data_IF_913108970765
#
_entry.id   IF_913108970765
#
_cell.length_a   1.000
_cell.length_b   1.000
_cell.length_c   1.000
_cell.angle_alpha   90.00
_cell.angle_beta   90.00
_cell.angle_gamma   90.00
#
_symmetry.space_group_name_H-M   'P 1'
#
loop_
_entity.id
_entity.type
_entity.pdbx_description
1 polymer ?
#
# COMPACT_ATOMS: atom_id res chain seq x y z
N UNK A 1 -5.60 -5.31 -16.53
CA UNK A 1 -5.28 -5.97 -15.34
C UNK A 1 -3.88 -6.22 -15.36
N UNK A 2 -2.52 -5.55 -15.19
CA UNK A 2 -1.60 -5.93 -14.71
C UNK A 2 -1.42 -6.30 -13.39
N UNK A 3 -1.11 -7.67 -12.72
CA UNK A 3 -0.71 -8.17 -11.42
C UNK A 3 0.28 -7.46 -10.97
N UNK A 4 0.40 -6.94 -9.66
CA UNK A 4 1.63 -6.64 -8.89
C UNK A 4 1.89 -7.69 -8.03
N UNK A 5 3.43 -7.75 -8.46
CA UNK A 5 3.97 -9.28 -7.29
C UNK A 5 4.83 -8.77 -6.81
N UNK A 6 5.39 -7.51 -6.81
CA UNK A 6 6.30 -6.74 -6.02
C UNK A 6 6.01 -5.68 -5.74
N UNK A 7 6.43 -4.94 -4.19
CA UNK A 7 6.46 -3.76 -4.14
C UNK A 7 7.03 -2.55 -4.95
N UNK A 8 8.05 -3.15 -5.71
CA UNK A 8 8.69 -2.29 -6.80
C UNK A 8 8.35 -1.77 -8.00
N UNK A 9 7.57 -2.73 -8.55
CA UNK A 9 6.08 -2.26 -9.77
C UNK A 9 4.89 -1.16 -9.40
N UNK A 10 5.21 -0.58 -8.17
CA UNK A 10 4.35 0.35 -7.78
C UNK A 10 4.76 1.80 -8.35
N UNK A 11 3.64 2.57 -8.95
CA UNK A 11 4.03 3.97 -9.24
C UNK A 11 3.60 4.95 -8.63
N UNK A 12 4.96 5.67 -8.13
CA UNK A 12 4.65 7.07 -7.19
C UNK A 12 3.01 7.75 -7.79
N UNK A 13 2.12 8.27 -6.37
CA UNK A 13 0.91 8.82 -7.03
C UNK A 13 0.26 8.21 -7.05
N UNK A 14 0.25 6.90 -7.14
CA UNK A 14 -0.96 5.43 -7.74
C UNK A 14 -1.76 5.71 -6.43
N UNK A 15 -2.84 5.12 -6.58
CA UNK A 15 -3.88 4.55 -5.40
C UNK A 15 -3.64 3.12 -5.72
N UNK A 16 -4.18 2.09 -4.64
CA UNK A 16 -4.06 0.58 -4.83
C UNK A 16 -4.42 0.29 -3.27
N UNK A 17 -5.08 -0.80 -3.34
CA UNK A 17 -5.66 -1.77 -2.30
C UNK A 17 -4.19 -2.56 -1.67
N UNK A 18 -4.55 -2.71 -0.73
CA UNK A 18 -3.50 -3.55 -0.11
C UNK A 18 -3.72 -4.62 1.13
N UNK A 19 -3.24 -5.75 1.07
CA UNK A 19 -3.80 -6.30 2.47
C UNK A 19 -2.54 -6.59 3.21
N UNK A 20 -2.96 -6.24 4.27
CA UNK A 20 -2.14 -6.23 5.10
C UNK A 20 -2.00 -6.62 6.32
N UNK A 21 -1.11 -8.42 7.16
CA UNK A 21 -1.34 -9.01 8.28
C UNK A 21 -1.37 -8.09 9.28
N UNK A 22 -1.70 -7.63 10.42
CA UNK A 22 -1.35 -7.15 11.28
C UNK A 22 -1.90 -8.19 12.75
N UNK A 23 -0.77 -8.77 13.33
CA UNK A 23 -1.07 -9.89 14.31
C UNK A 23 -1.31 -11.19 13.30
N UNK A 24 -2.66 -11.48 14.03
CA UNK A 24 -3.51 -12.77 13.40
C UNK A 24 -4.75 -12.23 12.84
N UNK A 25 -4.48 -11.09 12.20
CA UNK A 25 -5.49 -10.37 11.50
C UNK A 25 -5.40 -9.62 10.15
N UNK A 26 -6.11 -9.82 9.44
CA UNK A 26 -5.71 -8.82 7.98
C UNK A 26 -6.78 -8.16 7.46
N UNK A 27 -6.04 -7.09 7.19
CA UNK A 27 -6.58 -5.66 6.66
C UNK A 27 -6.39 -5.16 5.03
N UNK A 28 -7.51 -5.04 4.83
CA UNK A 28 -7.66 -4.13 3.10
C UNK A 28 -7.72 -2.68 3.33
N UNK A 29 -6.61 -2.29 3.20
CA UNK A 29 -6.18 -0.38 3.37
C UNK A 29 -6.12 0.02 1.88
N UNK A 30 -7.37 1.04 1.29
CA UNK A 30 -6.68 1.67 0.18
C UNK A 30 -6.15 2.84 0.66
N UNK A 31 -4.63 3.14 -0.60
CA UNK A 31 -3.76 4.01 -0.19
C UNK A 31 -3.24 4.53 -1.29
N UNK A 32 -2.37 6.16 -1.02
CA UNK A 32 -1.56 6.21 -2.62
C UNK A 32 -0.42 5.81 -2.20
N UNK A 33 0.51 5.36 -3.04
CA UNK A 33 1.61 5.14 -2.87
C UNK A 33 2.45 6.28 -3.21
N UNK A 34 3.67 6.18 -1.89
CA UNK A 34 4.51 7.42 -2.10
C UNK A 34 6.02 7.09 -3.06
N UNK A 35 6.09 6.26 -1.88
CA UNK A 35 7.78 5.49 -2.24
C UNK A 35 7.96 3.96 -1.72
N UNK A 36 9.11 3.40 -1.42
CA UNK A 36 9.80 2.19 -1.23
C UNK A 36 10.77 2.71 -0.43
N UNK A 37 10.53 2.07 0.79
CA UNK A 37 12.05 2.23 1.47
C UNK A 37 12.48 1.18 1.64
N UNK A 38 13.98 0.67 0.43
CA UNK A 38 14.83 -0.70 0.62
C UNK A 38 14.73 -0.58 2.09
N UNK A 39 15.51 0.10 2.38
CA UNK A 39 16.45 -0.24 3.78
C UNK A 39 15.85 -1.07 4.75
N UNK A 40 14.58 -1.09 5.23
CA UNK A 40 13.52 -1.26 5.92
C UNK A 40 12.46 -2.25 5.59
N UNK A 41 12.35 -2.34 4.44
CA UNK A 41 11.37 -3.38 3.40
C UNK A 41 10.08 -2.19 3.87
N UNK A 42 9.87 -1.16 3.29
CA UNK A 42 8.64 -0.69 3.58
C UNK A 42 8.32 0.29 2.50
N UNK A 43 6.87 0.17 2.19
CA UNK A 43 5.44 0.97 1.74
C UNK A 43 5.80 2.00 2.33
N UNK A 44 5.43 2.83 1.93
CA UNK A 44 5.44 4.68 2.52
C UNK A 44 4.61 5.51 1.89
N UNK A 45 2.97 5.61 2.46
CA UNK A 45 1.65 5.98 1.98
C UNK A 45 0.75 6.52 2.28
N UNK A 46 -0.03 7.29 1.74
CA UNK A 46 -0.84 7.83 2.71
C UNK A 46 -2.37 7.00 2.33
N UNK A 47 -2.70 6.69 3.44
CA UNK A 47 -4.21 6.25 3.79
C UNK A 47 -5.07 7.62 3.48
N UNK A 48 -6.01 6.75 3.17
CA UNK A 48 -7.53 7.59 2.81
C UNK A 48 -8.23 7.75 3.90
N UNK A 49 -8.98 8.03 5.13
CA UNK A 49 -10.06 7.83 5.77
C UNK A 49 -11.23 8.58 5.30
N UNK A 50 -12.35 8.43 5.53
CA UNK A 50 -13.29 9.41 6.00
C UNK A 50 -13.20 10.78 5.85
N UNK A 51 -12.43 11.37 7.17
CA UNK A 51 -12.28 12.60 7.74
C UNK A 51 -10.97 13.08 7.48
N UNK A 52 -9.98 12.36 7.35
CA UNK A 52 -8.40 12.82 7.32
C UNK A 52 -7.16 11.61 6.27
N UNK A 53 -6.44 12.28 5.79
CA UNK A 53 -5.35 11.40 5.03
C UNK A 53 -4.17 11.48 5.99
N UNK A 54 -3.60 9.87 6.27
CA UNK A 54 -2.60 9.52 7.43
C UNK A 54 -1.39 9.14 6.31
N UNK A 55 -0.81 9.53 6.90
CA UNK A 55 0.85 9.03 6.50
C UNK A 55 1.20 7.74 7.08
N UNK A 56 0.99 6.98 6.37
CA UNK A 56 1.56 5.31 6.81
C UNK A 56 2.57 4.72 6.31
N UNK A 57 3.07 4.07 7.32
CA UNK A 57 4.44 3.03 7.02
C UNK A 57 4.12 1.85 7.33
N UNK A 58 4.26 0.88 6.54
CA UNK A 58 4.03 -0.69 6.99
C UNK A 58 5.34 -1.93 6.06
N UNK A 59 5.73 -2.92 6.61
CA UNK A 59 6.30 -3.63 6.13
C UNK A 59 5.22 -4.29 4.74
N UNK A 60 6.26 -4.73 4.04
CA UNK A 60 5.29 -5.49 2.33
C UNK A 60 4.18 -5.93 2.80
N UNK A 61 2.86 -5.78 1.85
CA UNK A 61 1.67 -6.13 1.73
C UNK A 61 1.86 -7.33 1.35
N UNK A 62 0.94 -8.98 1.70
CA UNK A 62 0.65 -9.84 1.28
C UNK A 62 0.47 -10.03 0.02
N UNK A 63 -0.51 -8.60 -0.22
CA UNK A 63 -1.11 -8.57 -1.60
C UNK A 63 -1.33 -7.24 -2.43
N UNK A 64 -1.38 -6.47 -3.22
CA UNK A 64 -1.52 -5.15 -4.11
C UNK A 64 -2.24 -5.69 -5.18
N UNK A 65 -3.52 -5.09 -5.41
CA UNK A 65 -4.12 -4.96 -6.37
C UNK A 65 -4.14 -3.32 -6.50
N UNK A 66 -4.26 -3.00 -8.26
CA UNK A 66 -4.43 -1.33 -8.73
C UNK A 66 -6.08 -1.10 -8.14
N UNK A 67 -6.38 0.21 -7.94
CA UNK A 67 -7.46 0.89 -7.80
C UNK A 67 -7.76 1.22 -8.98
N UNK A 68 -7.94 0.73 -10.40
CA UNK A 68 -8.70 1.14 -11.36
C UNK A 68 -8.95 2.84 -11.36
N UNK A 69 -8.97 3.35 -12.20
CA UNK A 69 -9.76 4.38 -12.62
C UNK A 69 -10.59 4.42 -13.59
#
# INVERSE_FOLDING_TARGET
MTTIEHPDQLIEGKRYRFFVDVGQSQYELEATFLRLDHHFRRLICILHMDDEDYSIEWSWATEITPVEN
#
